data_IF_341678576255
#
_entry.id   IF_341678576255
#
_cell.length_a   1.000
_cell.length_b   1.000
_cell.length_c   1.000
_cell.angle_alpha   90.00
_cell.angle_beta   90.00
_cell.angle_gamma   90.00
#
_symmetry.space_group_name_H-M   'P 1'
#
loop_
_entity.id
_entity.type
_entity.pdbx_description
1 polymer ?
#
# COMPACT_ATOMS: atom_id res chain seq x y z
N UNK A 1 15.23 -4.61 17.61
CA UNK A 1 15.79 -3.83 16.12
C UNK A 1 16.82 -3.65 16.48
N UNK A 2 17.55 -3.29 15.01
CA UNK A 2 18.64 -2.42 14.64
C UNK A 2 18.78 -0.76 14.60
N UNK A 3 17.39 0.18 14.51
CA UNK A 3 16.83 1.12 14.27
C UNK A 3 15.64 1.32 14.95
N UNK A 4 15.56 2.07 15.40
CA UNK A 4 13.81 2.75 15.95
C UNK A 4 13.27 3.90 15.49
N UNK A 5 13.93 4.38 14.70
CA UNK A 5 13.25 5.16 13.78
C UNK A 5 12.06 4.29 12.76
N UNK A 6 10.87 5.67 12.54
CA UNK A 6 9.58 5.13 11.77
C UNK A 6 9.86 5.18 10.75
N UNK A 7 9.89 3.85 10.09
CA UNK A 7 9.91 3.38 8.35
C UNK A 7 8.82 3.38 7.83
N UNK A 8 8.48 4.13 6.85
CA UNK A 8 7.84 4.34 5.97
C UNK A 8 7.82 3.45 5.17
N UNK A 9 7.08 2.14 4.42
CA UNK A 9 7.56 1.30 2.92
C UNK A 9 7.03 1.70 1.82
N UNK A 10 6.97 1.91 0.65
CA UNK A 10 6.32 1.56 -0.29
C UNK A 10 6.06 0.04 -0.98
N UNK A 11 4.73 -0.01 -0.99
CA UNK A 11 4.30 -1.36 -1.43
C UNK A 11 3.68 -1.44 -2.55
N UNK A 12 3.95 -0.63 -3.56
CA UNK A 12 3.76 -0.74 -4.68
C UNK A 12 2.05 -0.84 -4.88
N UNK A 13 1.28 -1.13 -5.60
CA UNK A 13 0.00 -1.79 -5.67
C UNK A 13 -0.89 -2.98 -4.17
N UNK A 14 -0.31 -3.23 -3.49
CA UNK A 14 -0.29 -4.06 -2.51
C UNK A 14 0.13 -5.52 -2.61
N UNK A 15 0.88 -5.65 -3.73
CA UNK A 15 1.35 -6.93 -3.80
C UNK A 15 0.52 -8.14 -4.56
N UNK A 16 -0.62 -8.14 -4.99
CA UNK A 16 -1.57 -8.80 -5.62
C UNK A 16 -2.65 -8.24 -6.34
N UNK A 17 -3.33 -8.95 -6.95
CA UNK A 17 -4.49 -8.09 -7.47
C UNK A 17 -5.89 -8.13 -6.91
N UNK A 18 -5.77 -8.93 -5.57
CA UNK A 18 -6.65 -8.78 -4.48
C UNK A 18 -6.72 -8.02 -3.24
N UNK A 19 -7.85 -8.07 -2.89
CA UNK A 19 -8.22 -7.89 -1.46
C UNK A 19 -7.29 -8.29 -0.56
N UNK A 20 -7.55 -9.97 -0.29
CA UNK A 20 -6.54 -10.41 0.38
C UNK A 20 -5.39 -9.91 0.53
N UNK A 21 -4.44 -9.78 -1.11
CA UNK A 21 -3.42 -9.83 -1.40
C UNK A 21 -2.97 -8.50 -0.22
N UNK A 22 -3.61 -7.68 -0.63
CA UNK A 22 -3.48 -6.14 -0.05
C UNK A 22 -3.57 -5.91 1.84
N UNK A 23 -4.77 -6.90 2.12
CA UNK A 23 -4.71 -7.14 3.70
C UNK A 23 -3.47 -7.95 3.99
N UNK A 24 -3.12 -8.85 3.41
CA UNK A 24 -1.94 -9.63 4.11
C UNK A 24 -0.45 -8.89 3.81
N UNK A 25 -0.55 -8.01 2.79
CA UNK A 25 0.84 -6.79 3.08
C UNK A 25 0.68 -5.95 4.25
N UNK A 26 -0.03 -5.25 4.22
CA UNK A 26 -0.77 -4.45 5.60
C UNK A 26 0.01 -5.43 6.89
N UNK A 27 -0.63 -6.75 7.15
CA UNK A 27 -0.20 -7.44 8.11
C UNK A 27 0.97 -7.43 8.38
N UNK A 28 1.62 -7.97 6.95
CA UNK A 28 3.11 -8.23 7.36
C UNK A 28 4.46 -7.15 7.30
N UNK A 29 3.50 -5.83 7.20
CA UNK A 29 4.31 -4.47 7.35
C UNK A 29 4.45 -3.99 8.25
N UNK A 30 3.21 -4.59 9.14
CA UNK A 30 2.92 -4.15 10.76
C UNK A 30 3.70 -5.28 11.51
N UNK A 31 3.96 -6.16 11.28
CA UNK A 31 4.93 -7.37 11.89
C UNK A 31 6.06 -6.93 11.62
N UNK A 32 6.51 -6.39 9.96
CA UNK A 32 7.78 -6.95 10.39
C UNK A 32 8.48 -5.29 10.75
N UNK A 33 7.48 -4.61 11.38
CA UNK A 33 8.12 -3.20 12.13
C UNK A 33 7.58 -1.87 11.18
N UNK A 34 7.13 -1.81 10.06
CA UNK A 34 7.46 -0.45 10.00
C UNK A 34 5.88 0.31 10.60
N UNK A 35 6.12 1.59 10.76
CA UNK A 35 5.44 2.50 11.47
C UNK A 35 4.02 2.83 9.88
N UNK A 36 4.36 2.83 8.91
CA UNK A 36 3.68 3.38 7.83
C UNK A 36 3.68 2.83 6.30
N UNK A 37 2.91 2.60 5.40
CA UNK A 37 2.50 2.03 4.04
C UNK A 37 2.34 3.35 3.04
N UNK A 38 2.63 3.07 2.00
CA UNK A 38 1.95 3.89 1.16
C UNK A 38 1.47 2.88 0.10
N UNK A 39 0.41 3.11 -0.61
CA UNK A 39 -0.05 1.75 -1.64
C UNK A 39 -0.66 3.02 -3.05
N UNK A 40 -0.54 2.76 -3.95
CA UNK A 40 -0.61 3.11 -5.08
C UNK A 40 -1.85 2.78 -6.41
N UNK A 41 -2.53 3.96 -7.07
CA UNK A 41 -4.05 3.72 -7.74
C UNK A 41 -2.88 2.90 -9.49
N UNK A 42 -2.54 2.93 -9.25
CA UNK A 42 -1.25 2.01 -10.79
C UNK A 42 -1.91 1.04 -10.86
N UNK A 43 -2.32 0.55 -12.36
CA UNK A 43 -2.74 -0.86 -12.65
C UNK A 43 -1.37 -2.07 -12.55
N UNK A 44 -0.73 -3.57 -12.40
CA UNK A 44 -0.36 -4.06 -12.44
C UNK A 44 0.69 -4.04 -12.86
N UNK A 45 1.83 -4.44 -12.37
CA UNK A 45 3.15 -3.61 -13.51
C UNK A 45 3.20 -2.55 -13.54
N UNK A 46 3.64 -1.78 -12.58
CA UNK A 46 3.53 -0.45 -12.50
C UNK A 46 4.82 0.35 -13.27
N UNK A 47 4.83 1.45 -13.10
CA UNK A 47 6.04 2.29 -13.35
C UNK A 47 6.20 3.23 -12.81
N UNK A 48 7.27 3.10 -12.69
CA UNK A 48 7.85 4.66 -11.91
C UNK A 48 7.29 5.89 -12.35
N UNK A 49 6.82 6.60 -11.09
CA UNK A 49 5.93 7.72 -11.55
C UNK A 49 6.40 9.16 -11.91
N UNK A 50 8.07 9.07 -12.52
CA UNK A 50 8.52 9.86 -13.41
C UNK A 50 8.52 9.69 -14.33
N UNK A 51 8.10 8.42 -15.55
CA UNK A 51 8.25 7.96 -16.50
C UNK A 51 6.56 8.55 -17.23
N UNK A 52 6.42 8.49 -18.52
CA UNK A 52 5.16 8.89 -19.22
C UNK A 52 4.71 7.28 -19.86
N UNK A 53 2.92 7.50 -20.00
CA UNK A 53 2.90 6.04 -20.11
C UNK A 53 1.86 5.77 -19.10
N UNK A 54 1.80 6.00 -17.97
CA UNK A 54 1.26 5.18 -16.41
C UNK A 54 -0.54 4.87 -16.76
N UNK A 55 -0.96 3.85 -16.27
CA UNK A 55 -2.11 3.73 -16.31
C UNK A 55 -2.54 3.61 -15.05
N UNK A 56 -3.78 4.48 -14.51
CA UNK A 56 -4.07 3.75 -13.52
C UNK A 56 -5.71 3.70 -13.56
N UNK A 57 -5.89 2.55 -12.32
CA UNK A 57 -7.31 1.99 -12.17
C UNK A 57 -8.38 2.88 -11.99
N UNK A 58 -9.50 2.74 -12.07
CA UNK A 58 -10.71 3.72 -11.74
C UNK A 58 -10.86 3.98 -10.43
N UNK A 59 -11.69 5.09 -9.95
CA UNK A 59 -11.37 5.41 -8.40
C UNK A 59 -12.49 4.43 -7.23
N UNK A 60 -13.16 3.62 -7.71
CA UNK A 60 -13.62 2.79 -7.10
C UNK A 60 -13.05 1.62 -6.56
N UNK A 61 -11.51 0.81 -8.08
CA UNK A 61 -10.81 -0.08 -7.25
C UNK A 61 -9.78 0.78 -6.79
N UNK A 62 -8.84 1.85 -6.69
CA UNK A 62 -8.49 2.15 -5.72
C UNK A 62 -9.02 2.50 -3.58
N UNK A 63 -10.67 3.20 -4.11
CA UNK A 63 -10.94 2.91 -2.87
C UNK A 63 -11.05 1.60 -2.63
N UNK A 64 -11.62 0.21 -3.18
CA UNK A 64 -11.94 -0.70 -2.30
C UNK A 64 -10.06 -1.33 -2.06
N UNK A 65 -9.07 -1.23 -2.25
CA UNK A 65 -7.88 -1.03 -2.48
C UNK A 65 -7.43 -0.49 -1.03
N UNK A 66 -7.91 1.00 -0.76
CA UNK A 66 -7.89 1.56 0.11
C UNK A 66 -8.47 0.78 1.55
N UNK A 67 -9.96 0.40 1.16
CA UNK A 67 -10.79 0.25 2.05
C UNK A 67 -9.97 -1.52 2.57
N UNK A 68 -9.61 -2.50 2.37
CA UNK A 68 -8.93 -3.25 2.08
C UNK A 68 -7.68 -3.34 3.15
N UNK A 69 -7.10 -1.94 2.71
CA UNK A 69 -5.59 -2.21 3.65
C UNK A 69 -6.09 -1.37 5.23
N UNK A 70 -7.08 -0.50 5.38
CA UNK A 70 -7.39 -0.13 6.37
C UNK A 70 -8.39 -1.13 7.29
N UNK A 71 -9.25 -2.00 6.88
CA UNK A 71 -9.56 -2.99 7.57
C UNK A 71 -8.55 -4.03 7.90
N UNK A 72 -7.72 -4.34 7.00
CA UNK A 72 -6.49 -5.10 7.40
C UNK A 72 -5.36 -4.60 8.57
N UNK A 73 -5.95 -3.17 9.09
CA UNK A 73 -4.61 -2.92 10.08
C UNK A 73 -5.23 -3.06 11.44
N UNK A 74 -3.93 -4.06 12.08
CA UNK A 74 -4.27 -4.48 13.35
C UNK A 74 -3.37 -3.50 14.95
N UNK A 75 -3.03 -2.33 13.83
CA UNK A 75 -2.67 -1.32 15.13
C UNK A 75 -2.93 0.06 14.42
N UNK A 76 -3.99 0.79 15.56
CA UNK A 76 -4.64 2.26 14.98
C UNK A 76 -3.73 3.38 14.72
N UNK A 77 -2.19 3.30 15.44
CA UNK A 77 -1.14 3.93 15.14
C UNK A 77 -0.81 3.58 13.70
N UNK A 78 -0.51 2.59 13.19
CA UNK A 78 -0.31 2.39 11.72
C UNK A 78 -0.87 3.11 10.69
N UNK A 79 0.25 3.74 10.24
CA UNK A 79 -0.28 5.26 9.07
C UNK A 79 -0.42 4.19 7.52
N UNK A 80 -1.60 4.50 7.12
CA UNK A 80 -1.63 3.86 5.60
C UNK A 80 -2.02 5.26 4.80
N UNK A 81 -0.93 5.46 4.01
CA UNK A 81 -1.24 6.51 2.81
C UNK A 81 -1.61 5.91 1.58
N UNK A 82 -2.61 6.78 0.94
CA UNK A 82 -2.64 7.04 -0.70
C UNK A 82 -1.89 7.84 -1.05
N UNK A 83 -1.44 7.10 -2.54
CA UNK A 83 -0.36 7.79 -3.54
C UNK A 83 -1.21 7.31 -4.73
N UNK A 84 -1.36 8.77 -5.49
CA UNK A 84 -1.69 8.84 -6.85
C UNK A 84 -0.95 9.12 -7.85
N UNK A 85 -1.08 8.68 -9.27
CA UNK A 85 -0.21 9.12 -10.29
C UNK A 85 -0.25 9.77 -11.17
#
# INVERSE_FOLDING_TARGET
>A
DVCDLPLLVDVDTGFGSSAFNVARTVRSMIKAGAAAIHIEDQVGAKRCGHRPNKEIVSQQEMVDRIKAAVDARTDDSFVIMARTD
#
